data_IF_583666186192
#
_entry.id   IF_583666186192
#
_cell.length_a   1.000
_cell.length_b   1.000
_cell.length_c   1.000
_cell.angle_alpha   90.00
_cell.angle_beta   90.00
_cell.angle_gamma   90.00
#
_symmetry.space_group_name_H-M   'P 1'
#
loop_
_entity.id
_entity.type
_entity.pdbx_description
1 polymer ?
#
# COMPACT_ATOMS: atom_id res chain seq x y z
N UNK A 1 24.98 25.33 11.05
CA UNK A 1 24.99 23.88 10.76
C UNK A 1 23.80 23.30 10.64
N UNK A 2 23.37 23.25 8.97
CA UNK A 2 21.82 22.52 9.16
C UNK A 2 22.42 20.88 9.23
N UNK A 3 21.47 20.78 10.67
CA UNK A 3 21.45 19.30 10.63
C UNK A 3 20.24 18.22 9.54
N UNK A 4 21.24 17.86 9.39
CA UNK A 4 20.68 16.84 8.15
C UNK A 4 20.02 15.83 9.10
N UNK A 5 18.04 16.15 8.97
CA UNK A 5 17.58 15.06 9.55
C UNK A 5 17.59 13.84 8.76
N UNK A 6 17.78 12.87 9.45
CA UNK A 6 18.04 11.42 9.02
C UNK A 6 16.34 11.08 8.00
N UNK A 7 16.30 11.65 6.35
CA UNK A 7 15.06 10.81 5.98
C UNK A 7 15.17 9.70 6.17
N UNK A 8 13.99 9.22 6.43
CA UNK A 8 14.25 7.48 7.10
C UNK A 8 12.83 7.23 5.61
N UNK A 9 13.23 6.11 5.48
CA UNK A 9 12.83 5.57 4.32
C UNK A 9 11.32 5.75 3.77
N UNK A 10 11.80 6.19 2.08
CA UNK A 10 10.85 6.33 1.33
C UNK A 10 9.69 5.01 0.59
N UNK A 11 8.16 5.44 1.17
CA UNK A 11 7.56 4.62 0.64
C UNK A 11 6.55 5.40 -0.14
N UNK A 12 6.40 4.39 -1.75
CA UNK A 12 5.99 5.17 -3.12
C UNK A 12 4.42 5.01 -3.09
N UNK A 13 3.95 5.53 -3.92
CA UNK A 13 2.88 5.33 -4.52
C UNK A 13 2.62 4.00 -5.03
N UNK A 14 1.91 3.88 -5.48
CA UNK A 14 1.56 2.69 -6.86
C UNK A 14 0.34 3.17 -7.49
N UNK A 15 0.80 2.15 -8.64
CA UNK A 15 -0.67 2.25 -10.17
C UNK A 15 -0.61 0.90 -10.59
N UNK A 16 -2.42 0.27 -10.15
CA UNK A 16 -2.76 -0.52 -10.59
C UNK A 16 -3.12 -0.84 -12.40
N UNK A 17 -1.66 -1.15 -13.19
CA UNK A 17 -1.77 -0.76 -14.67
C UNK A 17 -2.72 -1.36 -15.11
N UNK A 18 -2.98 -2.64 -15.06
CA UNK A 18 -3.99 -3.58 -15.01
C UNK A 18 -4.52 -4.27 -14.49
N UNK A 19 -5.86 -4.90 -14.68
CA UNK A 19 -6.20 -5.91 -13.51
C UNK A 19 -7.63 -5.14 -12.76
N UNK A 20 -8.21 -3.83 -12.87
CA UNK A 20 -9.12 -3.29 -11.73
C UNK A 20 -9.78 -3.90 -11.79
N UNK A 21 -10.42 -3.96 -10.62
CA UNK A 21 -11.51 -4.83 -10.23
C UNK A 21 -11.27 -6.22 -10.79
N UNK A 22 -10.94 -6.96 -12.12
CA UNK A 22 -10.73 -8.26 -12.88
C UNK A 22 -9.93 -8.69 -11.59
N UNK A 23 -8.97 -8.24 -10.67
CA UNK A 23 -8.44 -9.25 -10.07
C UNK A 23 -9.25 -9.77 -8.91
N UNK A 24 -10.14 -9.00 -8.45
CA UNK A 24 -11.51 -9.85 -7.38
C UNK A 24 -11.83 -10.99 -7.82
N UNK A 25 -11.97 -11.65 -9.30
CA UNK A 25 -12.45 -12.73 -10.06
C UNK A 25 -11.69 -13.25 -10.67
N UNK A 26 -9.68 -13.48 -10.03
CA UNK A 26 -8.73 -14.32 -10.62
C UNK A 26 -8.49 -14.13 -11.90
N UNK A 27 -8.90 -12.62 -12.29
CA UNK A 27 -8.00 -11.63 -13.57
C UNK A 27 -6.08 -11.82 -13.69
N UNK A 28 -5.47 -11.38 -14.45
CA UNK A 28 -4.39 -10.88 -14.28
C UNK A 28 -4.23 -9.48 -14.36
N UNK A 29 -3.60 -9.46 -13.11
CA UNK A 29 -3.21 -7.63 -12.75
C UNK A 29 -1.54 -7.31 -13.05
N UNK A 30 -1.51 -6.37 -12.99
CA UNK A 30 0.08 -5.54 -13.17
C UNK A 30 -0.41 -4.18 -12.17
N UNK A 31 0.84 -4.44 -10.99
CA UNK A 31 0.70 -2.95 -10.31
C UNK A 31 2.31 -2.87 -9.97
N UNK A 32 2.58 -1.54 -10.12
CA UNK A 32 3.63 -0.93 -10.51
C UNK A 32 3.93 0.59 -9.12
N UNK A 33 4.87 0.72 -8.88
CA UNK A 33 5.49 1.56 -8.34
C UNK A 33 5.51 3.16 -8.79
N UNK A 34 5.12 4.30 -8.17
CA UNK A 34 4.99 5.13 -8.71
C UNK A 34 5.77 6.33 -7.77
N UNK A 35 7.05 6.49 -8.89
CA UNK A 35 7.99 7.27 -7.41
C UNK A 35 7.87 9.11 -7.70
N UNK A 36 6.68 9.47 -8.21
CA UNK A 36 6.46 10.93 -8.13
C UNK A 36 6.13 11.03 -6.68
N UNK A 37 4.93 10.18 -6.42
CA UNK A 37 4.70 10.39 -4.67
C UNK A 37 4.93 9.28 -3.91
N UNK A 38 5.44 9.85 -2.96
CA UNK A 38 5.87 9.30 -1.85
C UNK A 38 5.77 9.89 -0.05
N UNK A 39 6.03 8.75 0.99
CA UNK A 39 5.14 8.94 2.05
C UNK A 39 6.56 8.71 2.83
N UNK A 40 6.68 8.76 4.48
CA UNK A 40 7.66 8.86 5.28
C UNK A 40 7.32 9.08 6.48
N UNK A 41 7.53 8.40 7.50
CA UNK A 41 7.32 8.64 8.85
C UNK A 41 8.60 10.07 9.61
N UNK A 42 8.19 10.74 10.51
CA UNK A 42 8.63 11.92 10.77
C UNK A 42 8.69 12.77 11.73
N UNK A 43 9.16 13.07 12.27
CA UNK A 43 9.02 14.02 13.92
C UNK A 43 9.33 15.43 13.45
N UNK A 44 7.92 16.31 13.32
CA UNK A 44 8.03 17.14 12.98
C UNK A 44 8.81 18.64 14.18
N UNK A 45 9.86 19.43 13.69
CA UNK A 45 10.58 20.41 14.63
C UNK A 45 9.36 21.22 15.64
N UNK A 46 8.09 21.33 14.48
CA UNK A 46 6.79 22.46 14.91
C UNK A 46 5.80 21.88 14.34
N UNK A 47 4.68 21.66 16.00
CA UNK A 47 3.70 20.64 15.46
C UNK A 47 2.74 22.02 14.64
N UNK A 48 2.34 21.91 13.50
CA UNK A 48 0.74 22.03 12.80
C UNK A 48 -0.50 21.53 13.10
N UNK A 49 -1.50 21.86 13.13
CA UNK A 49 -2.55 21.53 13.09
C UNK A 49 -2.57 20.19 11.94
N UNK A 50 -1.97 20.21 10.94
CA UNK A 50 -1.99 18.80 9.81
C UNK A 50 -1.43 17.48 10.12
N UNK A 51 -0.39 18.27 11.17
CA UNK A 51 0.94 17.23 11.67
C UNK A 51 0.12 16.76 12.94
N UNK A 52 -0.42 16.86 13.53
CA UNK A 52 -1.50 16.50 14.93
C UNK A 52 -2.42 15.87 14.45
N UNK A 53 -3.12 16.39 13.43
CA UNK A 53 -4.41 15.40 12.62
C UNK A 53 -3.41 13.85 12.21
N UNK A 54 -2.16 14.22 11.39
CA UNK A 54 -1.75 12.81 11.10
C UNK A 54 -1.42 12.11 12.25
N UNK A 55 -0.55 12.41 13.52
CA UNK A 55 -0.20 11.98 14.61
C UNK A 55 -1.50 11.44 15.25
N UNK A 56 -2.63 11.85 15.48
CA UNK A 56 -3.61 11.39 15.86
C UNK A 56 -4.59 10.04 15.37
N UNK A 57 -4.56 10.56 14.09
CA UNK A 57 -4.68 9.18 12.86
C UNK A 57 -3.89 7.65 13.23
N UNK A 58 -2.32 7.99 13.52
CA UNK A 58 -1.51 7.33 13.72
C UNK A 58 -1.77 6.43 15.30
N UNK A 59 -2.01 7.04 15.93
CA UNK A 59 -2.77 6.82 17.58
C UNK A 59 -3.83 5.67 17.45
N UNK A 60 -5.14 6.24 16.39
CA UNK A 60 -5.84 4.98 16.38
C UNK A 60 -5.41 4.02 15.91
N UNK A 61 -4.73 4.09 14.72
CA UNK A 61 -4.21 2.92 14.21
C UNK A 61 -2.85 1.92 15.06
N UNK A 62 -2.53 2.54 16.23
CA UNK A 62 -1.34 2.09 16.80
C UNK A 62 -2.35 1.22 17.66
N UNK A 63 -3.39 1.69 18.23
CA UNK A 63 -4.75 0.59 19.09
C UNK A 63 -5.18 -0.31 18.33
N UNK A 64 -5.21 -0.32 16.99
CA UNK A 64 -5.90 -0.82 16.24
C UNK A 64 -5.30 -2.31 15.88
N UNK A 65 -3.70 -2.06 15.80
CA UNK A 65 -2.57 -2.97 15.92
C UNK A 65 -2.29 -3.66 17.16
N UNK A 66 -2.60 -2.92 18.28
CA UNK A 66 -2.60 -3.81 19.36
C UNK A 66 -3.70 -4.46 19.54
N UNK A 67 -4.58 -4.12 19.60
CA UNK A 67 -5.91 -5.45 19.44
C UNK A 67 -6.24 -6.15 18.46
N UNK A 68 -5.41 -6.08 17.49
CA UNK A 68 -5.70 -7.31 16.04
C UNK A 68 -4.41 -7.72 16.56
N UNK A 69 -3.26 -7.61 17.24
CA UNK A 69 -2.19 -8.35 17.59
C UNK A 69 -2.33 -9.48 18.70
N UNK A 70 -3.13 -8.56 19.59
CA UNK A 70 -3.77 -9.54 20.59
C UNK A 70 -4.46 -10.55 20.70
N UNK A 71 -5.29 -10.34 19.21
CA UNK A 71 -6.24 -11.47 18.79
C UNK A 71 -5.83 -12.11 18.24
N UNK A 72 -4.29 -12.09 17.50
CA UNK A 72 -3.27 -13.07 16.60
C UNK A 72 -4.35 -12.75 15.31
N UNK A 73 -4.50 -11.82 14.92
CA UNK A 73 -5.53 -11.30 13.73
C UNK A 73 -3.83 -11.13 12.68
N UNK A 74 -3.43 -10.88 12.89
CA UNK A 74 -1.85 -10.25 12.32
C UNK A 74 -0.65 -11.62 12.85
N UNK A 75 -0.63 -11.79 11.52
CA UNK A 75 0.73 -13.01 11.47
C UNK A 75 2.46 -12.40 12.17
N UNK A 76 2.33 -11.34 12.70
CA UNK A 76 3.95 -10.68 12.87
C UNK A 76 3.70 -9.89 14.01
N UNK A 77 4.50 -9.72 15.16
CA UNK A 77 4.53 -9.10 16.28
C UNK A 77 5.27 -7.66 16.04
N UNK A 78 4.54 -6.37 16.60
CA UNK A 78 5.07 -5.26 16.55
C UNK A 78 5.60 -4.55 17.85
N UNK A 79 6.83 -4.16 17.11
CA UNK A 79 7.11 -2.57 19.02
C UNK A 79 6.39 -1.86 18.97
N UNK A 80 5.40 -2.22 19.47
CA UNK A 80 4.42 -1.09 19.90
C UNK A 80 4.25 0.28 20.94
N UNK A 81 5.32 -0.27 21.75
CA UNK A 81 5.71 0.48 22.74
C UNK A 81 6.77 1.39 22.06
N UNK A 82 7.53 1.17 21.62
CA UNK A 82 8.15 2.37 20.71
C UNK A 82 7.54 2.95 19.63
N UNK A 83 6.66 2.88 19.06
CA UNK A 83 5.45 3.17 18.30
C UNK A 83 4.70 4.45 18.95
N UNK A 84 4.48 3.71 20.31
CA UNK A 84 3.58 4.80 21.01
C UNK A 84 4.47 5.79 21.30
N UNK A 85 5.43 5.48 21.76
CA UNK A 85 6.54 6.55 22.43
C UNK A 85 6.87 7.46 21.29
N UNK A 86 6.91 7.11 19.61
CA UNK A 86 6.93 8.32 19.27
C UNK A 86 6.52 8.86 18.67
N UNK A 87 5.07 8.24 18.47
CA UNK A 87 3.46 9.30 18.66
C UNK A 87 3.79 10.41 19.38
N UNK A 88 4.21 9.53 21.34
CA UNK A 88 3.86 11.32 22.28
C UNK A 88 4.93 12.01 21.67
N UNK A 89 5.84 11.77 20.68
CA UNK A 89 6.49 12.82 20.46
C UNK A 89 5.94 13.85 19.13
N UNK A 90 5.27 13.43 18.49
CA UNK A 90 4.39 13.91 17.53
C UNK A 90 4.80 13.20 16.05
N UNK A 91 5.28 12.51 16.08
CA UNK A 91 5.51 11.16 14.79
C UNK A 91 4.45 11.39 13.68
N UNK A 92 4.51 11.98 12.51
CA UNK A 92 3.68 11.91 11.89
C UNK A 92 3.76 11.47 9.98
N UNK A 93 2.55 11.29 9.33
CA UNK A 93 3.17 10.24 8.18
C UNK A 93 3.07 11.61 7.30
N UNK A 94 4.34 12.06 6.57
CA UNK A 94 4.67 13.35 6.01
C UNK A 94 4.49 12.74 4.19
N UNK A 95 3.47 12.84 3.66
CA UNK A 95 3.05 12.54 2.55
C UNK A 95 2.40 13.11 1.15
N UNK A 96 2.94 12.87 0.31
CA UNK A 96 2.87 13.91 -1.06
C UNK A 96 2.11 13.15 -1.81
N UNK A 97 1.07 11.92 -1.42
CA UNK A 97 0.16 10.76 -1.97
C UNK A 97 -1.17 11.49 -2.05
N UNK A 98 -1.39 11.92 -2.84
CA UNK A 98 -2.99 12.09 -2.93
C UNK A 98 -3.93 11.16 -2.24
N UNK A 99 -4.70 11.37 -1.50
CA UNK A 99 -5.90 10.78 -0.77
C UNK A 99 -7.37 10.57 -1.46
N UNK A 100 -7.65 9.32 -1.54
CA UNK A 100 -8.83 9.35 -2.72
C UNK A 100 -9.10 8.82 -3.94
N UNK A 101 -7.54 9.02 -4.59
CA UNK A 101 -7.09 9.11 -5.88
C UNK A 101 -6.48 7.33 -6.46
N UNK A 102 -6.74 6.20 -5.82
CA UNK A 102 -6.77 5.17 -5.61
C UNK A 102 -5.17 4.53 -5.95
N UNK A 103 -4.32 6.06 -5.44
CA UNK A 103 -2.74 5.73 -5.65
C UNK A 103 -1.95 5.08 -4.66
N UNK A 104 -2.59 4.41 -3.53
CA UNK A 104 -2.47 3.63 -2.71
C UNK A 104 -1.55 4.59 -1.05
N UNK A 105 -2.33 5.92 -0.89
CA UNK A 105 -1.59 6.25 0.10
C UNK A 105 -1.96 5.44 1.53
N UNK A 106 -2.78 5.00 1.84
CA UNK A 106 -2.88 4.03 3.38
C UNK A 106 -1.67 2.93 2.53
N UNK A 107 -1.76 2.14 2.14
CA UNK A 107 -0.46 1.37 1.73
C UNK A 107 0.58 1.63 1.66
N UNK A 108 1.07 2.79 1.87
CA UNK A 108 2.46 3.89 1.45
C UNK A 108 2.36 3.77 3.57
N UNK A 109 1.63 4.37 4.29
CA UNK A 109 1.50 4.63 5.51
C UNK A 109 1.75 3.07 5.84
N UNK A 110 0.50 2.20 5.42
CA UNK A 110 1.30 0.51 6.16
C UNK A 110 1.99 -0.06 6.09
N UNK A 111 2.83 0.49 5.14
CA UNK A 111 4.09 -0.10 4.60
C UNK A 111 5.48 0.50 5.41
N UNK A 112 5.20 1.97 5.66
CA UNK A 112 6.15 2.47 6.71
C UNK A 112 6.06 2.35 7.97
N UNK A 113 4.75 2.10 8.73
CA UNK A 113 4.57 1.29 10.24
C UNK A 113 5.73 -0.05 9.88
N UNK A 114 4.84 -0.90 9.00
CA UNK A 114 5.41 -2.53 9.28
C UNK A 114 7.16 -1.88 9.26
N UNK A 115 7.54 -1.10 8.00
CA UNK A 115 9.29 -1.25 7.96
C UNK A 115 9.49 -0.76 9.49
N UNK A 116 8.95 0.38 10.11
CA UNK A 116 9.89 0.97 11.51
C UNK A 116 9.47 0.16 12.20
N UNK A 117 8.25 -0.67 12.65
CA UNK A 117 7.58 -0.76 13.96
C UNK A 117 7.47 -2.71 14.04
N UNK A 118 7.88 -3.75 12.67
CA UNK A 118 7.45 -5.11 13.02
C UNK A 118 8.79 -5.45 13.38
N UNK A 119 8.89 -6.67 14.34
CA UNK A 119 9.73 -7.44 15.04
C UNK A 119 11.15 -8.22 13.77
N UNK A 120 9.92 -9.15 13.83
CA UNK A 120 10.40 -10.07 12.14
C UNK A 120 10.07 -10.00 11.00
N UNK A 121 10.82 -8.95 10.34
CA UNK A 121 10.04 -8.45 9.21
C UNK A 121 10.78 -9.31 8.28
N UNK A 122 9.87 -9.38 6.99
CA UNK A 122 10.41 -9.70 5.74
C UNK A 122 11.08 -8.65 4.99
N UNK A 123 12.01 -8.67 4.41
CA UNK A 123 13.06 -7.69 3.47
C UNK A 123 12.78 -7.61 2.39
N UNK A 124 12.94 -6.92 1.73
CA UNK A 124 13.06 -6.99 0.35
C UNK A 124 14.88 -7.74 0.15
N UNK A 125 15.46 -7.67 0.77
CA UNK A 125 16.94 -7.67 0.75
C UNK A 125 17.17 -9.61 0.77
N UNK A 126 16.26 -9.85 1.51
CA UNK A 126 15.76 -11.39 1.34
C UNK A 126 15.38 -12.24 -0.08
N UNK A 127 15.61 -13.12 0.09
CA UNK A 127 14.94 -14.33 -0.95
C UNK A 127 13.46 -14.59 -0.51
N UNK A 128 12.66 -13.70 -1.72
CA UNK A 128 11.49 -13.34 -1.34
C UNK A 128 10.58 -14.58 -2.19
N UNK A 129 10.50 -15.32 -1.42
CA UNK A 129 10.35 -16.83 -1.96
C UNK A 129 8.56 -16.53 -2.02
N UNK A 130 7.45 -17.66 -2.87
CA UNK A 130 6.35 -16.96 -2.68
C UNK A 130 5.48 -17.46 -1.45
N UNK A 131 5.57 -17.79 -0.38
CA UNK A 131 5.01 -18.03 0.88
C UNK A 131 5.41 -16.65 1.28
N UNK A 132 6.67 -16.31 1.19
CA UNK A 132 7.23 -14.75 2.17
C UNK A 132 6.27 -13.86 1.50
N UNK A 133 5.91 -13.75 0.11
CA UNK A 133 5.32 -12.62 -0.45
C UNK A 133 3.18 -13.06 -0.15
N UNK A 134 3.31 -13.98 -0.05
CA UNK A 134 1.82 -14.36 0.51
C UNK A 134 1.50 -13.86 2.00
N UNK A 135 2.72 -14.31 2.90
CA UNK A 135 2.64 -13.71 4.41
C UNK A 135 2.35 -12.60 4.68
N UNK A 136 3.34 -11.57 3.73
CA UNK A 136 3.56 -9.85 3.83
C UNK A 136 2.32 -9.58 2.91
N UNK A 137 1.62 -10.05 2.05
CA UNK A 137 0.15 -9.42 1.58
C UNK A 137 -1.02 -9.97 2.75
N UNK A 138 -0.66 -10.87 3.41
CA UNK A 138 -1.83 -11.26 4.44
C UNK A 138 -1.64 -10.52 5.49
N UNK A 139 -0.54 -10.33 5.75
CA UNK A 139 -0.03 -9.50 7.31
C UNK A 139 -0.98 -7.96 6.64
N UNK A 140 -0.57 -6.86 5.60
CA UNK A 140 -0.96 -6.01 4.51
C UNK A 140 -2.28 -5.62 4.66
N UNK A 141 -3.09 -6.95 4.34
CA UNK A 141 -3.86 -6.88 4.36
C UNK A 141 -5.13 -6.70 5.55
N UNK A 142 -4.70 -7.18 6.78
CA UNK A 142 -5.03 -7.26 7.78
C UNK A 142 -4.49 -6.04 8.61
N UNK A 143 -3.35 -5.09 8.23
CA UNK A 143 -3.23 -3.58 8.52
C UNK A 143 -4.29 -2.83 8.14
N UNK A 144 -4.09 -2.66 6.34
CA UNK A 144 -4.88 -2.18 5.78
C UNK A 144 -6.60 -2.20 5.71
N UNK A 145 -6.81 -3.16 6.39
CA UNK A 145 -8.34 -3.36 6.86
C UNK A 145 -9.05 -2.03 7.97
N UNK A 146 -7.59 -1.53 8.84
CA UNK A 146 -8.21 -0.31 9.66
C UNK A 146 -8.50 1.00 8.68
N UNK A 147 -8.38 0.85 7.27
CA UNK A 147 -9.06 2.12 6.58
C UNK A 147 -10.06 2.01 5.27
N UNK A 148 -10.10 0.28 5.41
CA UNK A 148 -10.87 0.06 4.63
C UNK A 148 -11.77 -0.65 4.69
N UNK A 149 -11.64 -1.38 6.02
CA UNK A 149 -12.46 -2.34 6.99
C UNK A 149 -11.97 -3.69 5.97
N UNK A 150 -11.95 -4.19 4.69
CA UNK A 150 -11.00 -5.45 4.39
C UNK A 150 -10.22 -4.66 2.90
N UNK A 151 -9.15 -5.28 3.12
CA UNK A 151 -7.76 -5.17 1.68
C UNK A 151 -7.72 -6.45 1.53
N UNK A 152 -6.94 -6.40 0.28
CA UNK A 152 -6.21 -7.22 -0.57
C UNK A 152 -4.70 -7.22 -0.09
N UNK A 153 -4.36 -6.19 0.50
CA UNK A 153 -2.85 -6.32 1.16
C UNK A 153 -1.98 -5.68 -0.29
N UNK A 154 -2.40 -5.62 -1.10
CA UNK A 154 -1.50 -5.39 -2.74
C UNK A 154 -1.13 -4.08 -2.78
N UNK A 155 -1.96 -2.95 -2.20
CA UNK A 155 -1.53 -1.73 -1.98
C UNK A 155 0.12 -1.17 -0.99
N UNK A 156 -0.14 -1.85 0.17
CA UNK A 156 1.35 -2.01 1.03
C UNK A 156 2.05 -2.67 0.43
N UNK A 157 2.11 -4.01 0.06
CA UNK A 157 3.13 -4.55 -0.82
C UNK A 157 3.68 -4.02 -1.95
N UNK A 158 2.73 -3.22 -2.69
CA UNK A 158 3.43 -2.68 -3.48
C UNK A 158 4.59 -1.30 -2.93
N UNK A 159 4.22 -0.72 -2.36
CA UNK A 159 4.32 0.10 -1.66
C UNK A 159 5.81 0.18 -0.82
N UNK A 160 5.75 -1.24 -0.25
CA UNK A 160 7.17 -1.90 0.20
C UNK A 160 8.25 -2.33 -0.17
N UNK A 161 7.67 -3.18 -1.49
CA UNK A 161 8.60 -3.93 -1.75
C UNK A 161 9.53 -3.05 -2.90
N UNK A 162 8.31 -1.83 -3.55
CA UNK A 162 9.00 -0.65 -4.69
C UNK A 162 9.46 -1.21 -5.73
N UNK A 163 8.49 -3.06 -5.95
CA UNK A 163 8.98 -3.56 -7.68
C UNK A 163 7.35 -3.77 -7.91
N UNK A 164 7.72 -3.45 -9.21
CA UNK A 164 6.18 -4.02 -10.04
C UNK A 164 6.14 -5.60 -9.30
N UNK A 165 4.94 -6.09 -9.11
CA UNK A 165 3.99 -7.33 -8.82
C UNK A 165 3.24 -7.63 -10.18
N UNK A 166 3.26 -8.54 -10.40
CA UNK A 166 2.61 -9.64 -11.54
C UNK A 166 1.46 -10.00 -10.64
N UNK A 167 0.15 -10.14 -11.15
CA UNK A 167 -1.41 -11.13 -10.06
C UNK A 167 -1.46 -11.79 -11.22
N UNK A 168 -0.84 -12.96 -11.08
CA UNK A 168 -1.49 -14.51 -11.93
C UNK A 168 -3.20 -14.40 -11.60
N UNK A 169 -3.19 -14.79 -10.25
CA UNK A 169 -4.14 -14.89 -9.59
C UNK A 169 -4.41 -14.51 -7.92
N UNK A 170 -5.28 -14.84 -7.15
CA UNK A 170 -5.64 -14.17 -5.74
C UNK A 170 -4.04 -14.73 -4.73
N UNK A 171 -3.97 -15.78 -4.95
CA UNK A 171 -2.96 -16.50 -4.11
C UNK A 171 -1.53 -16.99 -5.54
N UNK A 172 -1.44 -16.43 -5.88
CA UNK A 172 -0.26 -15.87 -7.15
C UNK A 172 0.37 -14.85 -7.95
N UNK A 173 1.27 -14.33 -7.13
CA UNK A 173 1.68 -12.97 -6.84
C UNK A 173 3.20 -13.28 -7.08
N UNK A 174 3.77 -12.45 -7.97
CA UNK A 174 5.16 -12.51 -8.04
C UNK A 174 6.11 -11.05 -8.69
N UNK A 175 6.99 -11.00 -8.25
CA UNK A 175 7.79 -9.65 -8.69
C UNK A 175 8.28 -9.53 -10.28
N UNK A 176 7.68 -8.35 -10.55
CA UNK A 176 8.03 -8.57 -12.46
C UNK A 176 9.08 -7.41 -12.74
N UNK A 177 9.72 -8.04 -13.06
CA UNK A 177 10.92 -7.06 -14.23
C UNK A 177 10.38 -5.89 -14.77
N UNK A 178 10.70 -4.81 -14.74
CA UNK A 178 10.67 -3.85 -15.89
C UNK A 178 11.63 -3.72 -16.57
N UNK A 179 11.10 -4.19 -18.45
CA UNK A 179 11.52 -4.03 -19.48
C UNK A 179 12.69 -3.27 -19.37
N UNK A 180 13.64 -3.71 -19.71
CA UNK A 180 15.10 -2.75 -19.94
C UNK A 180 14.62 -1.67 -20.74
N UNK A 181 14.30 -0.30 -20.61
CA UNK A 181 13.95 0.58 -21.87
C UNK A 181 15.28 1.09 -22.70
N UNK A 182 15.14 0.18 -24.03
CA UNK A 182 15.65 0.34 -24.91
C UNK A 182 15.88 2.09 -25.32
N UNK A 183 16.82 2.54 -25.22
CA UNK A 183 17.10 4.43 -25.09
C UNK A 183 16.21 4.68 -26.95
N UNK A 184 15.81 3.63 -27.73
CA UNK A 184 14.96 3.96 -28.71
C UNK A 184 13.21 3.51 -29.08
N UNK A 185 12.42 3.60 -28.54
CA UNK A 185 11.36 3.22 -28.32
C UNK A 185 10.83 4.65 -27.63
N UNK A 186 10.08 5.50 -28.47
CA UNK A 186 9.70 7.09 -28.70
C UNK A 186 8.41 6.61 -27.46
N UNK A 187 8.16 5.83 -27.03
CA UNK A 187 6.66 5.32 -26.12
C UNK A 187 6.76 5.94 -24.87
N UNK A 188 5.40 6.68 -24.28
CA UNK A 188 5.44 7.40 -22.98
C UNK A 188 4.87 6.87 -22.21
N UNK A 189 3.82 6.38 -20.93
CA UNK A 189 3.07 6.55 -20.17
C UNK A 189 2.83 7.68 -19.72
N UNK A 190 1.49 8.23 -19.53
CA UNK A 190 0.99 9.46 -18.85
C UNK A 190 0.02 9.08 -17.65
N UNK A 191 0.40 9.51 -16.77
CA UNK A 191 -0.75 9.91 -15.81
C UNK A 191 -1.93 10.81 -15.94
N UNK A 192 -2.76 10.43 -16.50
CA UNK A 192 -4.38 11.75 -16.02
C UNK A 192 -4.89 11.40 -15.16
N UNK A 193 -4.83 12.94 -14.10
CA UNK A 193 -5.78 13.43 -13.37
C UNK A 193 -6.46 13.35 -13.85
N UNK A 194 -8.27 12.47 -13.18
CA UNK A 194 -9.43 13.08 -13.64
C UNK A 194 -10.01 14.31 -12.54
N UNK A 195 -9.35 14.71 -11.76
CA UNK A 195 -9.87 15.90 -10.86
C UNK A 195 -10.62 15.94 -9.62
N UNK A 196 -11.24 14.18 -9.70
CA UNK A 196 -12.35 14.04 -8.91
C UNK A 196 -11.59 12.60 -8.03
N UNK A 197 -11.87 12.64 -6.56
CA UNK A 197 -11.56 11.80 -5.58
C UNK A 197 -12.93 10.35 -5.88
N UNK A 198 -12.63 9.25 -5.74
CA UNK A 198 -13.81 8.16 -6.15
C UNK A 198 -13.28 7.28 -4.76
N UNK A 199 -14.44 6.56 -4.18
CA UNK A 199 -14.83 5.40 -3.48
C UNK A 199 -14.56 3.89 -4.48
N UNK A 200 -13.46 3.35 -3.89
CA UNK A 200 -13.40 2.19 -4.81
C UNK A 200 -14.18 1.43 -4.59
N UNK A 201 -14.83 1.26 -3.35
CA UNK A 201 -15.99 0.36 -2.78
C UNK A 201 -17.39 0.48 -3.80
N UNK A 202 -18.05 1.33 -3.83
CA UNK A 202 -19.46 1.45 -4.94
C UNK A 202 -18.73 1.23 -6.49
N UNK A 203 -17.40 1.50 -6.97
CA UNK A 203 -17.37 0.77 -8.27
C UNK A 203 -16.81 -0.65 -8.30
N UNK A 204 -16.58 -1.19 -7.17
CA UNK A 204 -16.70 -3.29 -6.86
C UNK A 204 -17.85 -3.42 -6.70
N UNK A 205 -19.28 -2.58 -6.95
CA UNK A 205 -20.17 -3.14 -6.10
C UNK A 205 -21.06 -2.97 -7.58
N UNK A 206 -20.82 -2.13 -8.00
CA UNK A 206 -21.33 -1.98 -9.91
C UNK A 206 -20.52 -3.08 -10.64
N UNK A 207 -18.90 -3.46 -10.63
CA UNK A 207 -18.29 -4.38 -11.26
C UNK A 207 -19.10 -5.82 -10.99
N UNK A 208 -19.28 -6.00 -9.42
CA UNK A 208 -20.23 -7.04 -9.08
C UNK A 208 -21.29 -7.60 -9.47
N UNK A 209 -22.24 -6.39 -9.36
CA UNK A 209 -23.24 -6.52 -10.32
C UNK A 209 -23.56 -7.06 -11.47
N UNK A 210 -23.06 -6.57 -12.66
CA UNK A 210 -22.38 -6.35 -13.78
C UNK A 210 -21.92 -7.71 -14.22
N UNK A 211 -21.19 -8.81 -13.14
CA UNK A 211 -20.91 -10.29 -13.30
C UNK A 211 -21.63 -10.70 -13.27
N UNK A 212 -23.01 -10.86 -12.64
CA UNK A 212 -24.01 -11.44 -12.90
C UNK A 212 -24.55 -11.77 -14.10
N UNK A 213 -24.40 -10.73 -15.29
CA UNK A 213 -24.75 -10.94 -16.53
C UNK A 213 -23.73 -11.40 -17.22
N UNK A 214 -24.21 -12.42 -18.54
CA UNK A 214 -23.67 -13.49 -18.62
C UNK A 214 -22.74 -13.04 -20.16
N UNK A 215 -23.04 -12.10 -20.73
CA UNK A 215 -23.19 -10.93 -21.89
C UNK A 215 -21.20 -10.43 -21.69
N UNK A 216 -21.65 -9.79 -20.36
CA UNK A 216 -20.42 -9.08 -19.94
C UNK A 216 -19.21 -9.73 -19.42
N UNK A 217 -19.61 -11.04 -18.91
CA UNK A 217 -18.57 -11.98 -18.44
C UNK A 217 -18.10 -12.24 -19.37
N UNK A 218 -18.93 -12.76 -20.72
CA UNK A 218 -18.42 -13.30 -21.94
C UNK A 218 -16.96 -12.23 -22.89
N UNK A 219 -17.52 -10.76 -22.53
CA UNK A 219 -16.78 -9.66 -22.74
C UNK A 219 -15.48 -9.51 -22.86
N UNK A 220 -15.56 -10.11 -20.96
CA UNK A 220 -14.14 -10.10 -20.29
C UNK A 220 -12.89 -11.21 -20.31
N UNK A 221 -13.82 -11.99 -21.47
CA UNK A 221 -12.68 -13.53 -21.42
C UNK A 221 -12.40 -13.45 -22.64
N UNK A 222 -12.45 -12.62 -23.42
CA UNK A 222 -11.64 -12.03 -24.58
C UNK A 222 -10.89 -11.33 -24.72
#
# INVERSE_FOLDING_TARGET
MKQNSMRGPLFYSKILLFGEYGIIKDSKGLSIPYNFYNGALKTPEVQTPETKSSTAHLIRFSQYLRQATALKEIGVAFDLDRLDADLSQGMYFDSSIPQGYGVGSSGALVAAIYDGYADAKITVLENLTREKLLQLKAIFAQMESFFHGKSSGLDPLNSYLSLPILINSQDHIEPAGIPSQTKKSGGAVFLLDSGITGETAPMVQIFMEKMKNEGFRSMLKN
#
